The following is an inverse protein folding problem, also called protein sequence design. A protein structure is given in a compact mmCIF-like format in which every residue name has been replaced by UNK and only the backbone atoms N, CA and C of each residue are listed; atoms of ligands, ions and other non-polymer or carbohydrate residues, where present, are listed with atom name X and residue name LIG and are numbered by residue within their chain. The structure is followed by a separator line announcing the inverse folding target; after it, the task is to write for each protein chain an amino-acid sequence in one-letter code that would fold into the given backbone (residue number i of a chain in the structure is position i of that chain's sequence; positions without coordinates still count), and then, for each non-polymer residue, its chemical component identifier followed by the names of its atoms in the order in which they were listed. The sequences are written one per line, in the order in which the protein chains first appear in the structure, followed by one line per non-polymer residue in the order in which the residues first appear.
data_IF_788975630748
#
_entry.id   IF_788975630748
#
_cell.length_a   1.000
_cell.length_b   1.000
_cell.length_c   1.000
_cell.angle_alpha   90.00
_cell.angle_beta   90.00
_cell.angle_gamma   90.00
#
_symmetry.space_group_name_H-M   'P 1'
#
loop_
_entity.id
_entity.type
_entity.pdbx_description
1 polymer ?
#
# COMPACT_ATOMS: atom_id res chain seq x y z
N UNK A 1 -5.09 -7.93 22.02
CA UNK A 1 -4.91 -9.03 23.32
C UNK A 1 -5.26 -8.66 23.99
N UNK A 2 -6.38 -9.83 24.79
CA UNK A 2 -6.87 -9.51 25.76
C UNK A 2 -7.05 -10.37 26.88
N UNK A 3 -6.30 -11.60 26.72
CA UNK A 3 -6.33 -12.21 28.35
C UNK A 3 -4.71 -13.13 27.93
N UNK A 4 -4.55 -13.53 27.06
CA UNK A 4 -2.77 -14.50 26.47
C UNK A 4 -1.84 -13.33 26.89
N UNK A 5 -1.78 -12.39 26.49
CA UNK A 5 -0.92 -11.45 26.09
C UNK A 5 -0.92 -10.10 26.47
N UNK A 6 -0.62 -8.75 27.02
CA UNK A 6 -0.59 -7.91 27.79
C UNK A 6 -0.66 -6.69 26.25
N UNK A 7 -1.44 -5.94 26.25
CA UNK A 7 -1.04 -4.94 24.99
C UNK A 7 0.44 -3.95 25.92
N UNK A 8 0.97 -3.06 25.05
CA UNK A 8 1.71 -2.20 25.30
C UNK A 8 1.30 -0.60 25.17
N UNK A 9 1.95 0.32 25.88
CA UNK A 9 1.79 1.19 26.20
C UNK A 9 2.27 2.54 25.11
N UNK A 10 1.66 2.76 23.85
CA UNK A 10 2.43 3.49 22.41
C UNK A 10 2.78 4.85 22.85
N UNK A 11 2.81 5.44 24.01
CA UNK A 11 3.20 6.93 24.55
C UNK A 11 3.59 6.48 25.37
N UNK A 12 3.45 6.19 26.53
CA UNK A 12 4.54 5.52 27.24
C UNK A 12 6.05 4.65 27.34
N UNK A 13 5.59 3.83 26.80
CA UNK A 13 6.75 3.01 26.31
C UNK A 13 7.06 3.26 24.48
N UNK A 14 6.74 4.27 24.43
CA UNK A 14 7.45 4.37 22.55
C UNK A 14 9.20 3.87 22.59
N UNK A 15 9.35 4.36 23.42
CA UNK A 15 11.22 3.97 23.44
C UNK A 15 11.12 2.13 22.83
N UNK A 16 10.33 1.41 23.35
CA UNK A 16 10.66 -0.14 23.08
C UNK A 16 10.23 0.13 21.55
N UNK A 17 9.27 0.72 21.02
CA UNK A 17 8.49 0.01 19.32
C UNK A 17 9.59 1.04 18.77
N UNK A 18 9.64 0.13 17.45
CA UNK A 18 10.14 0.70 16.19
C UNK A 18 9.39 0.43 15.03
N UNK A 19 9.51 1.69 14.16
CA UNK A 19 8.87 1.47 12.88
C UNK A 19 9.86 1.29 11.72
N UNK A 20 10.91 1.18 12.37
CA UNK A 20 12.07 1.14 11.36
C UNK A 20 11.59 -0.37 10.23
N UNK A 21 12.08 -0.26 8.65
CA UNK A 21 12.38 -1.24 7.68
C UNK A 21 13.08 -1.07 7.19
N UNK A 22 13.19 -2.42 6.16
CA UNK A 22 14.91 -2.49 5.57
C UNK A 22 14.39 -3.35 4.44
N UNK A 23 14.93 -2.61 3.31
CA UNK A 23 14.62 -3.04 2.30
C UNK A 23 15.07 -3.49 1.24
N UNK A 24 14.84 -4.68 0.51
CA UNK A 24 16.21 -5.30 -0.12
C UNK A 24 15.88 -6.85 -0.27
N UNK A 25 17.36 -7.45 -0.12
CA UNK A 25 16.76 -9.10 -0.13
C UNK A 25 17.09 -9.43 0.93
N UNK A 26 16.54 -10.43 1.96
CA UNK A 26 16.81 -10.93 2.66
C UNK A 26 18.04 -12.08 2.93
N UNK A 27 19.41 -11.73 3.58
CA UNK A 27 20.24 -13.44 3.56
C UNK A 27 19.47 -14.48 4.39
N UNK A 28 20.37 -15.49 4.12
CA UNK A 28 20.10 -16.36 5.07
C UNK A 28 20.81 -16.19 6.56
N UNK A 29 19.53 -16.69 7.87
CA UNK A 29 19.75 -16.45 8.93
C UNK A 29 21.25 -17.19 9.90
N UNK A 30 20.87 -18.82 9.21
CA UNK A 30 21.84 -19.56 9.67
C UNK A 30 23.33 -19.13 8.69
N UNK A 31 23.97 -18.95 7.77
CA UNK A 31 24.86 -18.29 7.30
C UNK A 31 24.73 -16.71 7.02
N UNK A 32 25.37 -16.31 7.92
CA UNK A 32 26.18 -14.54 7.62
C UNK A 32 27.02 -14.31 6.56
N UNK A 33 26.35 -13.52 5.66
CA UNK A 33 27.51 -13.09 4.71
C UNK A 33 27.38 -11.92 4.42
N UNK A 34 28.36 -10.37 4.66
CA UNK A 34 28.18 -9.54 4.24
C UNK A 34 27.26 -9.19 3.13
N UNK A 35 26.97 -9.66 1.94
CA UNK A 35 26.26 -9.11 0.94
C UNK A 35 24.71 -8.64 1.68
N UNK A 36 24.44 -9.63 2.36
CA UNK A 36 23.10 -9.64 3.31
C UNK A 36 22.98 -8.51 3.96
N UNK A 37 23.72 -7.51 4.14
CA UNK A 37 24.04 -6.25 5.02
C UNK A 37 23.45 -5.08 3.65
N UNK A 38 23.66 -5.29 2.58
CA UNK A 38 23.42 -4.42 1.48
C UNK A 38 21.41 -4.01 1.67
N UNK A 39 21.47 -3.65 2.00
CA UNK A 39 19.32 -3.12 2.30
C UNK A 39 19.59 -1.86 2.93
N UNK A 40 18.44 -1.17 2.26
CA UNK A 40 17.97 -0.05 2.05
C UNK A 40 17.49 0.25 3.60
N UNK A 41 18.24 1.05 4.98
CA UNK A 41 17.10 1.33 6.00
C UNK A 41 16.05 2.47 6.12
N UNK A 42 15.21 2.10 6.38
CA UNK A 42 13.78 3.50 6.24
C UNK A 42 13.50 3.29 7.89
N UNK A 43 13.98 4.65 8.60
CA UNK A 43 13.20 5.21 9.81
C UNK A 43 11.37 4.81 10.15
N UNK A 44 10.64 5.04 8.66
CA UNK A 44 9.39 4.94 9.15
C UNK A 44 9.11 4.02 7.49
N UNK A 45 7.96 3.29 7.66
CA UNK A 45 7.68 3.01 6.36
C UNK A 45 6.69 3.87 5.55
N UNK A 46 6.70 5.11 5.96
CA UNK A 46 6.05 6.19 5.36
C UNK A 46 7.06 6.91 4.09
N UNK A 47 7.04 6.74 2.91
CA UNK A 47 7.37 7.61 2.48
C UNK A 47 6.87 8.35 1.57
N UNK A 48 7.20 10.12 1.42
CA UNK A 48 6.72 10.85 -0.02
C UNK A 48 7.45 10.67 -1.16
N UNK A 49 7.19 11.17 -1.94
CA UNK A 49 7.34 11.42 -3.88
C UNK A 49 8.54 11.45 -3.69
N UNK A 50 9.40 12.27 -3.20
CA UNK A 50 10.65 12.31 -3.10
C UNK A 50 11.72 11.52 -2.78
N UNK A 51 11.33 10.73 -1.48
CA UNK A 51 11.81 9.56 -1.44
C UNK A 51 11.77 8.11 -1.88
N UNK A 52 10.55 8.36 -2.31
CA UNK A 52 10.34 7.24 -3.62
C UNK A 52 11.05 7.21 -4.70
N UNK A 53 12.10 8.30 -5.48
CA UNK A 53 12.40 8.49 -6.13
C UNK A 53 14.06 8.50 -5.95
N UNK A 54 14.14 8.53 -4.73
CA UNK A 54 15.66 8.93 -4.35
C UNK A 54 16.04 7.51 -3.60
N UNK A 55 15.00 6.22 -3.14
CA UNK A 55 14.93 4.96 -3.38
C UNK A 55 15.47 4.13 -4.18
N UNK A 56 14.67 4.86 -5.82
CA UNK A 56 15.46 3.90 -6.74
C UNK A 56 16.95 4.01 -7.27
N UNK A 57 17.65 5.53 -6.61
CA UNK A 57 19.22 5.68 -6.66
C UNK A 57 20.19 5.21 -5.31
N UNK A 58 19.57 4.11 -4.41
CA UNK A 58 20.38 3.59 -3.77
C UNK A 58 21.27 2.57 -3.73
N UNK A 59 21.10 2.41 -5.20
CA UNK A 59 21.90 1.57 -5.68
C UNK A 59 21.05 -0.16 -5.54
N UNK A 60 19.85 -0.30 -5.39
CA UNK A 60 18.96 -1.45 -5.08
C UNK A 60 18.13 -1.66 -6.78
N UNK A 61 18.83 -2.78 -7.36
CA UNK A 61 17.27 -3.04 -8.49
C UNK A 61 15.68 -2.48 -8.08
N UNK A 62 15.05 -1.99 -8.86
CA UNK A 62 13.78 -1.37 -8.58
C UNK A 62 13.21 -1.40 -10.02
N UNK A 63 12.11 -2.27 -9.72
CA UNK A 63 11.16 -2.31 -10.37
C UNK A 63 10.14 -1.92 -10.44
N UNK A 64 9.18 -0.98 -11.15
CA UNK A 64 8.05 -0.33 -10.81
C UNK A 64 6.95 -1.02 -11.78
N UNK A 65 5.67 -1.62 -10.99
CA UNK A 65 4.61 -1.89 -11.73
C UNK A 65 3.41 -1.37 -11.95
N UNK A 66 2.80 -1.38 -12.79
CA UNK A 66 1.36 -0.50 -13.10
C UNK A 66 0.65 -1.53 -12.35
N UNK A 67 -0.23 -0.77 -11.86
CA UNK A 67 -1.32 -1.38 -10.55
C UNK A 67 -2.61 -0.53 -11.15
N UNK A 68 -2.80 -0.63 -12.65
CA UNK A 68 -3.75 0.28 -13.27
C UNK A 68 -4.32 -1.26 -14.38
N UNK A 69 -5.46 -0.85 -14.59
CA UNK A 69 -6.33 -1.54 -15.91
C UNK A 69 -7.20 -1.24 -16.57
N UNK A 70 -7.35 -1.37 -17.57
CA UNK A 70 -8.51 -0.79 -18.54
C UNK A 70 -9.54 -0.89 -17.88
N UNK A 71 -10.87 0.23 -18.80
CA UNK A 71 -12.18 -0.19 -17.49
C UNK A 71 -12.81 -0.78 -18.43
N UNK A 72 -12.51 -0.97 -19.93
CA UNK A 72 -13.38 -1.80 -20.93
C UNK A 72 -13.05 -3.25 -20.66
N UNK A 73 -12.49 -3.89 -19.64
CA UNK A 73 -12.03 -5.05 -19.52
C UNK A 73 -13.33 -5.60 -18.72
N UNK A 74 -14.03 -4.54 -18.00
CA UNK A 74 -15.27 -4.90 -17.46
C UNK A 74 -14.79 -5.50 -15.50
N UNK A 75 -16.03 -6.26 -15.12
CA UNK A 75 -15.04 -7.06 -13.76
C UNK A 75 -14.32 -7.96 -14.30
N UNK A 76 -14.61 -9.04 -14.79
CA UNK A 76 -13.35 -9.97 -15.57
C UNK A 76 -12.21 -9.36 -15.44
N UNK A 77 -11.65 -8.34 -15.79
CA UNK A 77 -10.62 -7.58 -15.97
C UNK A 77 -9.55 -7.40 -15.00
N UNK A 78 -10.38 -6.99 -13.59
CA UNK A 78 -9.35 -7.23 -12.07
C UNK A 78 -8.67 -8.67 -12.01
N UNK A 79 -9.18 -10.06 -12.44
CA UNK A 79 -8.98 -11.02 -12.01
C UNK A 79 -7.67 -11.18 -12.78
N UNK A 80 -7.79 -11.20 -14.14
CA UNK A 80 -6.57 -11.15 -15.26
C UNK A 80 -5.64 -10.44 -15.11
N UNK A 81 -5.84 -8.86 -14.54
CA UNK A 81 -4.90 -7.32 -13.96
C UNK A 81 -4.47 -8.08 -13.38
N UNK A 82 -4.67 -8.44 -12.04
CA UNK A 82 -3.51 -9.20 -10.94
C UNK A 82 -3.01 -10.39 -11.47
N UNK A 83 -3.43 -11.34 -12.05
CA UNK A 83 -2.87 -12.27 -12.19
C UNK A 83 -1.32 -11.99 -13.25
N UNK A 84 -1.51 -10.82 -14.19
CA UNK A 84 -0.92 -9.89 -15.16
C UNK A 84 0.42 -9.62 -14.25
N UNK A 85 -0.13 -8.87 -13.02
CA UNK A 85 1.09 -8.29 -11.81
C UNK A 85 1.89 -9.21 -11.14
N UNK A 86 1.25 -10.30 -10.72
CA UNK A 86 2.06 -11.43 -10.20
C UNK A 86 3.25 -12.08 -11.17
N UNK A 87 2.83 -12.08 -12.45
CA UNK A 87 3.92 -12.42 -13.50
C UNK A 87 5.32 -11.77 -13.78
N UNK A 88 4.35 -10.20 -13.84
CA UNK A 88 5.45 -9.11 -13.53
C UNK A 88 6.38 -8.82 -12.47
N UNK A 89 5.79 -8.88 -11.80
CA UNK A 89 6.17 -9.12 -10.59
C UNK A 89 7.16 -10.44 -10.41
N UNK A 90 7.15 -11.73 -10.65
CA UNK A 90 7.95 -12.70 -11.20
C UNK A 90 9.05 -12.42 -11.48
N UNK A 91 8.57 -12.32 -12.88
CA UNK A 91 9.87 -11.91 -14.31
C UNK A 91 10.64 -10.76 -13.49
N UNK A 92 10.17 -9.90 -13.02
CA UNK A 92 11.18 -8.38 -12.51
C UNK A 92 12.28 -9.27 -11.44
N UNK A 93 11.67 -9.79 -10.42
CA UNK A 93 12.56 -10.63 -9.60
C UNK A 93 13.88 -11.28 -9.79
N UNK A 94 13.19 -12.05 -11.40
CA UNK A 94 14.27 -13.14 -11.64
C UNK A 94 15.07 -12.42 -12.33
N UNK A 95 14.76 -11.60 -12.77
CA UNK A 95 15.46 -10.29 -13.84
C UNK A 95 16.46 -9.98 -12.85
N UNK A 96 16.37 -10.09 -11.03
CA UNK A 96 17.28 -9.37 -10.15
C UNK A 96 16.88 -8.07 -9.50
N UNK A 97 15.49 -7.75 -9.93
CA UNK A 97 14.90 -6.74 -8.87
C UNK A 97 14.75 -6.70 -7.99
N UNK A 98 15.47 -6.20 -6.47
CA UNK A 98 15.30 -6.44 -5.19
C UNK A 98 14.20 -5.56 -4.67
N UNK A 99 13.67 -4.68 -5.61
CA UNK A 99 12.45 -3.70 -4.88
C UNK A 99 11.67 -3.48 -6.07
N UNK A 100 10.38 -4.08 -5.43
CA UNK A 100 9.21 -4.07 -6.35
C UNK A 100 8.14 -2.84 -5.94
N UNK A 101 7.84 -1.82 -7.10
CA UNK A 101 7.38 -0.67 -6.69
C UNK A 101 5.83 -1.05 -7.20
N UNK A 102 4.58 -1.28 -6.58
CA UNK A 102 3.23 -1.64 -6.89
C UNK A 102 2.79 0.22 -6.96
N UNK A 103 2.24 0.70 -8.19
CA UNK A 103 2.55 1.94 -8.64
C UNK A 103 0.76 2.55 -9.53
N UNK A 104 -0.05 2.90 -8.86
CA UNK A 104 -1.53 3.40 -9.66
C UNK A 104 -1.09 4.70 -10.13
N UNK A 105 0.17 4.89 -10.12
CA UNK A 105 0.74 6.54 -11.01
C UNK A 105 1.90 6.09 -12.29
N UNK A 106 1.45 4.72 -13.21
CA UNK A 106 2.36 4.31 -14.10
C UNK A 106 1.42 3.44 -14.58
N UNK A 107 1.19 3.76 -16.04
CA UNK A 107 0.44 2.80 -17.01
C UNK A 107 1.14 2.05 -17.78
N UNK A 108 0.31 0.62 -17.93
CA UNK A 108 0.57 -0.30 -18.09
C UNK A 108 2.19 -1.08 -19.43
N UNK A 109 2.05 0.29 -20.19
CA UNK A 109 2.90 0.51 -21.60
C UNK A 109 4.64 1.16 -20.31
N UNK A 110 4.40 1.51 -19.24
CA UNK A 110 5.68 2.01 -18.45
C UNK A 110 5.96 3.80 -18.65
N UNK A 111 4.65 4.42 -19.04
CA UNK A 111 4.71 5.69 -19.51
C UNK A 111 4.09 6.09 -17.86
N UNK A 112 4.61 7.45 -17.08
CA UNK A 112 3.81 8.30 -16.17
C UNK A 112 2.24 8.35 -16.61
N UNK A 113 1.36 7.95 -15.93
CA UNK A 113 0.12 8.10 -15.96
C UNK A 113 -0.60 7.83 -15.00
N UNK A 114 -1.78 7.98 -14.93
CA UNK A 114 -2.60 7.60 -13.74
C UNK A 114 -4.16 6.61 -13.88
N UNK A 115 -5.13 7.15 -12.94
CA UNK A 115 -6.76 6.80 -13.15
C UNK A 115 -7.16 7.93 -14.11
N UNK A 116 -7.60 7.69 -15.34
CA UNK A 116 -8.37 8.48 -16.94
C UNK A 116 -9.82 7.85 -16.80
N UNK A 117 -10.47 8.61 -17.65
CA UNK A 117 -11.75 8.28 -18.20
C UNK A 117 -11.94 6.92 -18.43
N UNK A 118 -10.71 5.87 -19.06
CA UNK A 118 -10.40 4.58 -19.91
C UNK A 118 -9.82 3.62 -19.07
N UNK A 119 -9.14 4.25 -17.45
CA UNK A 119 -8.16 3.59 -17.01
C UNK A 119 -8.59 3.49 -15.58
N UNK A 120 -9.19 2.13 -14.64
CA UNK A 120 -8.99 2.00 -13.53
C UNK A 120 -7.95 1.37 -12.67
N UNK A 121 -8.34 0.94 -11.53
CA UNK A 121 -7.26 0.42 -10.71
C UNK A 121 -7.50 -0.49 -9.87
N UNK A 122 -6.46 -1.51 -9.54
CA UNK A 122 -6.62 -2.80 -8.37
C UNK A 122 -6.38 -2.22 -7.21
N UNK A 123 -7.58 -2.24 -6.62
CA UNK A 123 -7.27 -2.05 -4.88
C UNK A 123 -5.75 -2.24 -4.57
N UNK A 124 -5.07 -1.35 -3.50
CA UNK A 124 -4.20 -1.39 -3.56
C UNK A 124 -3.70 -2.39 -2.73
N UNK A 125 -4.38 -2.99 -1.39
CA UNK A 125 -4.59 -4.11 -0.65
C UNK A 125 -4.39 -5.51 -1.19
N UNK A 126 -5.36 -5.77 -2.14
CA UNK A 126 -5.70 -6.70 -3.13
C UNK A 126 -4.48 -6.84 -3.69
N UNK A 127 -4.00 -5.84 -4.68
CA UNK A 127 -2.85 -6.07 -5.61
C UNK A 127 -1.43 -6.53 -4.35
N UNK A 128 -1.51 -6.04 -3.54
CA UNK A 128 0.01 -6.11 -2.71
C UNK A 128 -0.32 -7.65 -1.90
N UNK A 129 -1.63 -7.88 -1.84
CA UNK A 129 -1.45 -9.12 -1.27
C UNK A 129 -1.49 -10.16 -2.02
N UNK A 130 -2.14 -10.39 -3.11
CA UNK A 130 -2.01 -11.11 -4.37
C UNK A 130 -0.26 -11.55 -4.66
N UNK A 131 0.44 -10.39 -4.95
CA UNK A 131 1.91 -10.26 -5.06
C UNK A 131 2.60 -11.19 -4.02
N UNK A 132 2.68 -10.52 -2.94
CA UNK A 132 2.63 -10.99 -1.69
C UNK A 132 2.92 -12.43 -1.79
N UNK A 133 1.36 -13.29 -1.53
CA UNK A 133 1.17 -14.64 -1.90
C UNK A 133 1.49 -15.71 -2.60
N UNK A 134 1.80 -15.13 -3.80
CA UNK A 134 2.19 -15.44 -5.32
C UNK A 134 3.92 -15.48 -4.99
N UNK A 135 4.99 -14.65 -4.62
CA UNK A 135 5.98 -15.04 -4.74
C UNK A 135 6.61 -15.65 -3.04
N UNK A 136 5.20 -15.54 -2.56
CA UNK A 136 5.55 -16.86 -0.92
C UNK A 136 5.26 -18.33 -1.36
N UNK A 137 4.25 -18.33 -2.64
CA UNK A 137 4.34 -19.71 -2.85
C UNK A 137 5.47 -20.05 -3.63
N UNK A 138 6.03 -19.23 -4.72
CA UNK A 138 7.14 -19.66 -5.39
C UNK A 138 8.74 -19.63 -4.45
N UNK A 139 8.40 -18.98 -3.33
CA UNK A 139 9.64 -19.11 -2.62
C UNK A 139 10.87 -18.05 -2.89
N UNK A 140 10.65 -17.09 -3.56
CA UNK A 140 10.59 -16.24 -4.00
C UNK A 140 10.67 -14.57 -2.96
N UNK A 141 9.83 -14.61 -1.88
CA UNK A 141 9.53 -13.56 -1.21
C UNK A 141 10.59 -12.91 -0.90
N UNK A 142 11.48 -13.51 -0.01
CA UNK A 142 12.72 -12.91 0.64
C UNK A 142 13.50 -12.42 -0.79
N UNK A 143 13.44 -12.26 -1.39
CA UNK A 143 14.73 -11.84 -2.41
C UNK A 143 13.98 -10.33 -2.61
N UNK A 144 12.74 -10.03 -2.87
CA UNK A 144 12.67 -8.46 -2.74
C UNK A 144 11.67 -7.93 -2.22
N UNK A 145 12.09 -6.92 -1.69
CA UNK A 145 10.94 -5.65 -0.81
C UNK A 145 9.78 -4.87 -1.75
N UNK A 146 8.13 -4.76 -0.95
CA UNK A 146 7.23 -4.43 -1.79
C UNK A 146 7.09 -3.24 -1.55
N UNK A 147 6.91 -2.14 -2.09
CA UNK A 147 6.52 -1.09 -1.89
C UNK A 147 5.31 -0.48 -2.96
N UNK A 148 4.46 0.23 -2.10
CA UNK A 148 3.15 0.88 -2.38
C UNK A 148 3.13 2.53 -2.85
N UNK A 149 2.97 2.59 -3.89
CA UNK A 149 2.60 4.06 -4.26
C UNK A 149 1.47 3.86 -4.74
N UNK A 150 0.75 4.55 -3.96
CA UNK A 150 -1.37 4.29 -3.69
C UNK A 150 -1.69 5.81 -3.61
N UNK A 151 -2.55 5.94 -4.36
CA UNK A 151 -3.52 6.69 -4.14
C UNK A 151 -4.84 6.80 -3.05
N UNK A 152 -5.32 5.39 -2.42
CA UNK A 152 -5.83 5.12 -1.67
C UNK A 152 -5.22 4.37 -0.31
N UNK A 153 -4.82 5.15 0.20
CA UNK A 153 -3.56 5.29 1.15
C UNK A 153 -4.19 6.67 2.49
N UNK A 154 -5.23 7.12 3.09
CA UNK A 154 -4.58 8.07 3.88
C UNK A 154 -5.01 7.85 5.09
N UNK A 155 -5.84 6.29 6.04
CA UNK A 155 -5.63 6.16 7.24
C UNK A 155 -4.89 5.51 7.80
N UNK A 156 -4.44 5.44 8.93
CA UNK A 156 -3.94 4.34 9.93
C UNK A 156 -4.02 3.21 9.77
N UNK A 157 -5.57 2.93 9.27
CA UNK A 157 -5.78 1.31 9.15
C UNK A 157 -5.45 0.87 7.65
N UNK A 158 -5.37 1.64 6.81
CA UNK A 158 -5.07 1.54 5.50
C UNK A 158 -3.84 1.38 5.80
N UNK A 159 -2.16 1.95 5.95
CA UNK A 159 -1.22 1.75 6.24
C UNK A 159 -1.32 0.17 7.24
N UNK A 160 -1.83 -0.08 7.86
CA UNK A 160 -1.74 -0.78 9.14
C UNK A 160 -1.60 -2.20 8.17
N UNK A 161 -3.12 -2.06 7.08
CA UNK A 161 -3.73 -3.31 6.57
C UNK A 161 -2.14 -3.58 5.30
N UNK A 162 -2.12 -2.38 4.83
CA UNK A 162 -0.87 -2.57 3.48
C UNK A 162 -0.02 -3.22 4.10
N UNK A 163 0.64 -3.04 4.97
CA UNK A 163 1.84 -3.47 5.85
C UNK A 163 1.70 -4.68 6.46
N UNK A 164 0.47 -4.84 7.29
CA UNK A 164 0.58 -6.66 7.72
C UNK A 164 -0.23 -7.34 6.62
N UNK A 165 -0.13 -6.80 5.48
CA UNK A 165 -0.45 -7.80 4.09
C UNK A 165 0.69 -8.12 3.23
N UNK A 166 2.12 -7.54 3.54
CA UNK A 166 3.20 -7.78 2.87
C UNK A 166 3.83 -6.19 2.06
N UNK A 167 3.33 -5.40 2.35
CA UNK A 167 3.73 -3.89 2.10
C UNK A 167 5.24 -3.84 3.06
N UNK A 168 6.99 -3.74 2.40
CA UNK A 168 7.92 -3.41 3.09
C UNK A 168 7.48 -1.71 3.21
N UNK A 169 7.33 -0.63 2.33
CA UNK A 169 7.08 0.56 2.55
C UNK A 169 5.49 1.31 1.96
N UNK A 170 4.94 2.30 2.23
CA UNK A 170 3.53 2.96 1.40
C UNK A 170 4.40 4.30 1.38
N UNK A 171 4.34 5.21 0.04
CA UNK A 171 3.94 6.19 -0.45
C UNK A 171 2.24 6.89 -0.98
N UNK A 172 1.91 7.36 0.35
CA UNK A 172 0.20 7.69 -0.15
C UNK A 172 0.58 9.14 -0.91
N UNK A 173 1.11 8.80 -1.56
CA UNK A 173 0.86 10.23 -2.73
C UNK A 173 -0.27 11.36 -2.92
N UNK A 174 -1.32 10.51 -3.04
CA UNK A 174 -3.03 11.52 -2.89
C UNK A 174 -3.06 12.09 -1.86
N UNK A 175 -2.50 11.42 -0.53
CA UNK A 175 -2.77 12.00 0.65
C UNK A 175 -1.73 13.13 0.83
N UNK A 176 -0.35 13.53 0.45
CA UNK A 176 0.34 14.03 0.38
C UNK A 176 -0.06 15.54 -0.44
N UNK A 177 -0.73 15.40 -1.90
CA UNK A 177 -1.69 16.18 -2.69
C UNK A 177 -2.20 16.61 -1.64
N UNK A 178 -3.41 15.79 -1.46
CA UNK A 178 -4.55 16.52 -0.52
C UNK A 178 -4.17 17.02 0.57
N UNK A 179 -2.65 16.81 1.54
CA UNK A 179 -2.52 17.96 2.63
C UNK A 179 -2.23 19.81 1.47
N UNK A 180 -1.63 18.92 0.44
CA UNK A 180 -0.55 20.13 0.07
C UNK A 180 -2.26 21.24 -0.45
N UNK A 181 -3.12 20.78 -1.17
CA UNK A 181 -4.55 21.42 -1.62
C UNK A 181 -5.21 21.62 -0.42
N UNK A 182 -5.67 21.09 1.00
CA UNK A 182 -6.11 21.58 2.00
C UNK A 182 -5.34 22.97 2.82
N UNK A 183 -4.12 22.33 2.58
CA UNK A 183 -3.53 23.80 3.16
C UNK A 183 -3.56 25.38 2.24
N UNK A 184 -3.64 25.26 0.81
CA UNK A 184 -3.41 26.16 -0.42
C UNK A 184 -5.56 26.89 -0.46
N UNK A 185 -6.39 25.50 0.14
CA UNK A 185 -7.82 26.09 0.04
C UNK A 185 -8.43 27.20 0.83
N UNK A 186 -8.39 28.39 -0.29
CA UNK A 186 -9.21 29.44 0.33
C UNK A 186 -9.67 29.58 1.82
N UNK A 187 -10.51 28.58 1.79
CA UNK A 187 -10.95 28.72 3.51
C UNK A 187 -10.43 28.08 4.36
N UNK A 188 -9.27 27.84 4.22
CA UNK A 188 -7.96 27.01 5.17
C UNK A 188 -7.12 28.44 5.51
N UNK A 189 -7.02 29.10 4.13
CA UNK A 189 -6.45 30.29 4.34
C UNK A 189 -7.23 31.47 4.81
N UNK A 190 -8.46 31.43 4.86
CA UNK A 190 -9.05 32.05 5.41
C UNK A 190 -9.11 32.20 7.45
N UNK A 191 -8.67 31.02 7.34
CA UNK A 191 -8.89 30.67 8.90
C UNK A 191 -7.57 30.62 9.73
N UNK A 192 -6.34 30.55 8.25
CA UNK A 192 -5.37 31.16 9.25
C UNK A 192 -5.26 32.60 9.33
N UNK A 193 -5.56 33.27 8.33
CA UNK A 193 -5.90 34.75 8.35
C UNK A 193 -6.34 35.37 9.71
N UNK A 194 -7.69 34.80 10.12
CA UNK A 194 -8.20 34.73 11.26
C UNK A 194 -7.49 34.49 12.51
N UNK A 195 -6.30 34.11 12.24
CA UNK A 195 -5.73 33.17 14.17
C UNK A 195 -6.75 32.10 14.79
N UNK A 196 -7.67 31.41 13.52
CA UNK A 196 -8.37 30.40 14.25
C UNK A 196 -7.64 29.18 13.89
N UNK A 197 -6.46 28.91 12.75
CA UNK A 197 -5.41 27.70 12.66
C UNK A 197 -4.37 28.49 12.13
N UNK A 198 -3.18 27.87 13.13
CA UNK A 198 -1.46 27.95 12.85
C UNK A 198 -1.49 28.25 11.36
N UNK A 199 -0.65 29.31 10.89
CA UNK A 199 -0.04 29.23 9.57
C UNK A 199 1.27 28.24 9.84
N UNK A 200 1.15 27.87 9.06
CA UNK A 200 2.11 26.29 8.68
C UNK A 200 2.34 26.30 7.18
N UNK A 201 3.86 25.61 7.07
CA UNK A 201 4.44 25.58 5.35
C UNK A 201 3.71 24.03 5.07
N UNK A 202 3.62 24.01 3.82
CA UNK A 202 3.24 22.60 3.12
C UNK A 202 4.21 21.74 3.89
N UNK A 203 5.30 21.58 4.05
CA UNK A 203 6.16 20.47 4.52
C UNK A 203 6.23 20.20 5.79
N UNK A 204 5.58 21.32 6.66
CA UNK A 204 5.28 20.93 8.32
C UNK A 204 3.79 20.48 8.00
N UNK A 205 2.80 20.53 7.24
CA UNK A 205 1.23 20.12 7.38
C UNK A 205 1.68 19.03 6.88
N UNK A 206 2.64 18.10 5.78
CA UNK A 206 2.89 16.97 5.92
C UNK A 206 3.59 16.40 6.98
N UNK A 207 4.47 16.86 7.03
CA UNK A 207 5.56 16.19 8.94
C UNK A 207 4.30 16.13 9.70
N UNK A 208 3.23 16.67 9.99
CA UNK A 208 2.34 16.59 11.25
C UNK A 208 1.22 15.15 10.17
N UNK A 209 0.67 14.66 9.27
CA UNK A 209 0.36 13.71 8.86
C UNK A 209 1.21 12.57 9.13
N UNK A 210 2.51 12.49 7.99
CA UNK A 210 3.55 11.83 8.72
C UNK A 210 3.25 11.20 10.06
N UNK A 211 3.62 11.80 11.14
CA UNK A 211 3.72 11.63 12.79
C UNK A 211 2.57 11.05 13.02
N UNK A 212 1.08 11.96 12.46
CA UNK A 212 0.11 11.07 12.96
C UNK A 212 -0.39 9.34 12.38
N UNK A 213 0.10 9.23 10.95
CA UNK A 213 0.03 8.12 10.80
C UNK A 213 1.08 7.44 11.23
N UNK A 214 2.37 7.47 11.84
CA UNK A 214 2.77 6.74 12.67
C UNK A 214 2.80 6.48 14.36
N UNK A 215 2.25 7.55 14.82
CA UNK A 215 1.89 7.28 15.80
C UNK A 215 0.70 6.62 16.29
N UNK A 216 -0.40 6.52 14.95
CA UNK A 216 -1.60 5.99 15.09
C UNK A 216 -1.10 4.28 14.49
N UNK A 217 0.13 3.91 13.74
CA UNK A 217 0.53 2.49 13.50
C UNK A 217 0.91 2.06 14.77
N UNK A 218 1.72 2.82 15.90
CA UNK A 218 1.92 2.21 17.29
C UNK A 218 1.26 2.20 17.73
N UNK A 219 -0.14 2.58 17.89
CA UNK A 219 -1.47 2.75 18.48
C UNK A 219 -2.14 1.76 17.69
N UNK A 220 -1.83 0.74 16.65
CA UNK A 220 -2.37 -0.28 16.42
C UNK A 220 -1.63 -1.91 16.60
N UNK A 221 -0.13 -1.88 16.99
CA UNK A 221 0.43 -2.28 17.05
C UNK A 221 0.28 -2.34 18.23
N UNK A 222 0.31 -1.45 19.17
CA UNK A 222 0.26 -2.07 20.65
C UNK A 222 -0.41 -2.69 21.78
N UNK A 223 -2.25 -2.72 20.64
CA UNK A 223 -3.18 -3.60 20.89
C UNK A 223 -2.89 -4.46 21.14
N UNK A 224 -1.74 -5.62 20.50
CA UNK A 224 -1.96 -6.40 20.15
C UNK A 224 -0.13 -7.21 21.13
N UNK A 225 0.37 -5.77 21.81
CA UNK A 225 1.57 -5.93 22.40
C UNK A 225 3.25 -6.65 20.98
N UNK A 226 2.60 -5.73 20.52
CA UNK A 226 3.94 -6.09 19.10
C UNK A 226 4.40 -4.63 18.93
N UNK A 227 6.08 -4.46 19.37
CA UNK A 227 6.76 -3.70 19.77
C UNK A 227 7.16 -2.79 18.09
N UNK A 228 7.46 -3.83 17.23
CA UNK A 228 9.02 -3.70 16.16
C UNK A 228 7.80 -4.27 14.86
N UNK A 229 7.82 -2.88 13.85
CA UNK A 229 6.68 -2.84 12.65
C UNK A 229 7.36 -4.17 11.95
N UNK A 230 8.82 -4.32 12.09
CA UNK A 230 9.21 -5.40 11.21
C UNK A 230 8.42 -6.93 11.32
N UNK A 231 7.98 -7.29 12.83
CA UNK A 231 7.03 -8.41 13.19
C UNK A 231 5.52 -8.10 12.92
N UNK A 232 5.04 -7.20 12.55
CA UNK A 232 4.02 -7.18 11.93
C UNK A 232 3.94 -7.05 10.76
N UNK A 233 4.98 -6.95 9.94
CA UNK A 233 5.01 -6.96 8.30
C UNK A 233 5.04 -8.59 8.15
N UNK A 234 3.47 -8.93 7.27
CA UNK A 234 3.44 -9.81 6.50
C UNK A 234 2.66 -10.66 7.45
N UNK A 235 2.13 -10.76 8.85
CA UNK A 235 1.83 -11.26 10.01
C UNK A 235 -0.07 -11.26 9.89
N UNK A 236 -0.74 -10.59 9.26
CA UNK A 236 -1.90 -10.55 9.15
C UNK A 236 -2.43 -10.70 10.17
N UNK A 237 -2.76 -10.01 11.03
CA UNK A 237 -3.64 -9.75 12.72
C UNK A 237 -4.29 -8.82 12.33
N UNK A 238 -5.33 -9.87 11.26
CA UNK A 238 -6.72 -9.28 10.88
C UNK A 238 -7.45 -10.53 11.17
N UNK A 239 -9.00 -9.97 11.38
CA UNK A 239 -10.04 -11.10 10.38
C UNK A 239 -10.48 -10.25 9.30
N UNK A 240 -11.08 -11.53 8.06
CA UNK A 240 -11.97 -10.68 7.36
C UNK A 240 -13.46 -10.71 7.30
N UNK A 241 -14.48 -10.25 7.30
CA UNK A 241 -15.70 -9.88 6.78
C UNK A 241 -16.40 -9.71 5.88
N UNK A 242 -17.07 -10.72 5.66
CA UNK A 242 -17.59 -10.37 3.78
C UNK A 242 -17.22 -10.53 2.97
N UNK A 243 -15.83 -10.93 2.97
CA UNK A 243 -14.76 -11.44 1.76
C UNK A 243 -14.92 -13.14 1.58
N UNK A 244 -15.37 -13.32 0.28
CA UNK A 244 -15.38 -14.51 -0.63
C UNK A 244 -13.95 -15.11 -0.32
N UNK A 245 -14.11 -16.45 -0.62
CA UNK A 245 -13.14 -17.18 -0.37
C UNK A 245 -12.59 -16.84 -1.81
N UNK A 246 -12.67 -16.81 -2.90
CA UNK A 246 -11.41 -16.74 -3.51
C UNK A 246 -10.41 -15.43 -3.56
N UNK A 247 -11.46 -14.28 -2.90
CA UNK A 247 -10.43 -13.29 -2.51
C UNK A 247 -9.25 -13.80 -1.02
N UNK A 248 -9.49 -14.44 -0.04
CA UNK A 248 -9.07 -14.66 0.77
C UNK A 248 -7.80 -16.30 0.49
N UNK A 249 -8.23 -16.52 -0.51
CA UNK A 249 -7.02 -17.37 -1.29
C UNK A 249 -6.19 -17.12 -2.38
N UNK A 250 -6.39 -16.06 -2.96
CA UNK A 250 -5.66 -15.04 -4.38
C UNK A 250 -4.29 -14.31 -3.35
N UNK A 251 -5.46 -13.88 -2.26
CA UNK A 251 -4.38 -12.29 -2.10
C UNK A 251 -4.17 -12.46 -0.45
N UNK A 252 -4.64 -13.06 0.63
CA UNK A 252 -4.95 -12.78 2.22
C UNK A 252 -5.17 -14.46 2.54
N UNK A 253 -4.29 -15.35 2.05
CA UNK A 253 -4.29 -17.07 2.61
C UNK A 253 -4.04 -16.61 4.01
N UNK A 254 -4.71 -17.25 5.19
CA UNK A 254 -4.28 -17.61 6.23
C UNK A 254 -5.00 -17.00 7.47
N UNK A 255 -6.20 -16.09 6.59
CA UNK A 255 -6.86 -14.91 7.06
C UNK A 255 -8.68 -15.67 7.34
N UNK A 256 -8.23 -15.29 8.54
CA UNK A 256 -9.54 -16.23 8.82
C UNK A 256 -10.98 -15.58 8.10
N UNK A 257 -12.08 -15.30 7.58
CA UNK A 257 -13.07 -14.92 7.14
C UNK A 257 -14.58 -16.19 7.15
N UNK A 258 -15.04 -15.86 8.21
CA UNK A 258 -16.23 -16.29 8.97
C UNK A 258 -17.19 -16.25 7.85
N UNK A 259 -17.60 -15.26 7.79
CA UNK A 259 -18.94 -14.87 6.81
C UNK A 259 -18.38 -14.83 5.58
N UNK A 260 -18.66 -15.31 4.74
CA UNK A 260 -18.55 -15.39 3.41
C UNK A 260 -19.32 -14.27 2.55
N UNK A 261 -18.43 -13.33 1.81
CA UNK A 261 -19.43 -12.20 0.86
C UNK A 261 -18.80 -12.16 -0.28
N UNK A 262 -18.17 -11.22 -0.88
CA UNK A 262 -17.72 -9.84 -2.04
C UNK A 262 -17.16 -11.19 -2.50
N UNK A 263 -17.80 -11.32 -3.99
CA UNK A 263 -16.21 -12.61 -4.58
C UNK A 263 -15.31 -10.69 -5.46
N UNK A 264 -14.56 -11.65 -5.87
CA UNK A 264 -13.89 -10.88 -6.61
C UNK A 264 -14.49 -9.66 -8.14
N UNK A 265 -15.72 -10.51 -8.42
CA UNK A 265 -16.58 -9.92 -9.51
C UNK A 265 -17.12 -8.81 -8.96
N UNK A 266 -17.37 -8.46 -7.91
CA UNK A 266 -18.50 -7.97 -7.09
C UNK A 266 -17.47 -6.41 -6.13
N UNK A 267 -16.09 -6.99 -5.88
CA UNK A 267 -15.15 -5.97 -5.71
C UNK A 267 -14.60 -5.07 -7.13
N UNK A 268 -14.97 -5.99 -8.26
CA UNK A 268 -14.34 -4.92 -9.24
C UNK A 268 -15.69 -3.84 -9.86
N UNK A 269 -16.80 -4.39 -9.61
CA UNK A 269 -18.47 -3.59 -9.77
C UNK A 269 -17.96 -2.95 -9.28
N UNK A 270 -17.87 -2.96 -7.60
CA UNK A 270 -17.63 -1.82 -6.91
C UNK A 270 -16.55 -0.42 -7.15
N UNK A 271 -15.31 -1.32 -7.85
CA UNK A 271 -14.68 -0.37 -7.66
C UNK A 271 -14.60 0.76 -9.32
N UNK A 272 -15.31 -0.05 -10.19
CA UNK A 272 -15.99 0.30 -11.96
C UNK A 272 -16.92 1.31 -10.99
N UNK A 273 -17.64 0.90 -10.09
CA UNK A 273 -18.81 2.27 -9.77
C UNK A 273 -18.21 3.65 -8.82
N UNK A 274 -17.19 3.45 -8.64
CA UNK A 274 -16.54 4.75 -7.89
C UNK A 274 -15.84 5.65 -8.90
N UNK A 275 -15.37 4.60 -9.95
CA UNK A 275 -14.80 4.99 -11.00
C UNK A 275 -15.80 5.76 -12.23
N UNK A 276 -17.01 5.25 -12.29
CA UNK A 276 -18.19 6.14 -12.69
C UNK A 276 -18.56 7.34 -12.61
N UNK A 277 -18.26 7.54 -10.91
CA UNK A 277 -18.91 8.66 -10.20
C UNK A 277 -17.78 9.76 -10.48
N UNK A 278 -16.55 9.40 -10.76
CA UNK A 278 -15.65 10.31 -10.88
C UNK A 278 -15.45 10.64 -12.53
N UNK A 279 -15.67 10.05 -13.02
CA UNK A 279 -15.55 10.34 -15.06
C UNK A 279 -17.04 10.03 -14.92
N UNK A 280 -18.35 10.56 -15.14
CA UNK A 280 -19.75 10.41 -15.34
C UNK A 280 -20.20 10.93 -17.10
N UNK A 281 -19.45 11.33 -17.91
CA UNK A 281 -19.26 12.00 -19.04
C UNK A 281 -19.24 10.47 -20.06
N UNK A 282 -18.52 9.17 -19.29
CA UNK A 282 -18.35 8.02 -20.49
C UNK A 282 -19.73 7.35 -20.09
N UNK A 283 -20.57 7.33 -19.36
CA UNK A 283 -21.79 6.99 -19.24
C UNK A 283 -23.23 7.27 -20.43
N UNK A 284 -23.33 7.97 -20.91
CA UNK A 284 -24.37 9.11 -21.72
C UNK A 284 -24.33 8.23 -23.28
N UNK A 285 -23.08 7.61 -24.17
CA UNK A 285 -23.31 7.11 -25.23
C UNK A 285 -22.63 5.41 -26.09
N UNK A 286 -22.16 5.17 -24.68
CA UNK A 286 -21.57 3.53 -25.03
C UNK A 286 -21.85 2.53 -24.42
N UNK A 287 -23.35 2.42 -23.34
CA UNK A 287 -24.00 1.19 -23.12
C UNK A 287 -25.64 0.77 -23.32
N UNK A 288 -25.65 1.69 -24.29
CA UNK A 288 -26.41 1.10 -24.87
C UNK A 288 -26.81 0.04 -26.09
N UNK A 289 -25.41 -0.30 -26.49
CA UNK A 289 -25.24 -1.38 -27.44
C UNK A 289 -23.82 -2.30 -26.86
N UNK A 290 -24.15 -2.68 -26.26
CA UNK A 290 -23.50 -4.25 -25.90
C UNK A 290 -24.43 -4.93 -25.08
#
# INVERSE_FOLDING_TARGET
AQVTNPPIDPLREKLVMSLEMHLGRRGSALRPDPAAAAVVHLSTPLLNEAELEALAEQGLATAKLSTLLPVLDGPAGLEQALQRLCYEAEAALRCGSQILVLSDRLLVDGAPGGIDATTTYMPPLLAVGAVHQHLLRLGLRLQASIVVETAQCWSTHHLACLIGFGASAVCPWLTWETTRHWLAHPKTQSLIERGKLPAITPEKAQANVRKALEDGLRKILSKIGISLLASYHGAQIFEAIGLGADLIELAFKGTTSRVAGLSIGDLASETLAFHAKAFPELNRTKLEFM
#
